data_IF_270646504762
#
_entry.id   IF_270646504762
#
_cell.length_a   1.000
_cell.length_b   1.000
_cell.length_c   1.000
_cell.angle_alpha   90.00
_cell.angle_beta   90.00
_cell.angle_gamma   90.00
#
_symmetry.space_group_name_H-M   'P 1'
#
loop_
_entity.id
_entity.type
_entity.pdbx_description
1 polymer ?
#
# COMPACT_ATOMS: atom_id res chain seq x y z
N UNK A 1 -12.63 -3.11 -14.95
CA UNK A 1 -12.22 -3.23 -14.35
C UNK A 1 -12.51 -2.68 -12.80
N UNK A 2 -12.22 -3.61 -11.84
CA UNK A 2 -12.89 -2.85 -10.42
C UNK A 2 -11.41 -2.50 -10.02
N UNK A 3 -10.91 -1.40 -9.32
CA UNK A 3 -10.36 -0.77 -8.56
C UNK A 3 -10.24 -0.67 -7.25
N UNK A 4 -9.42 -0.34 -6.11
CA UNK A 4 -9.77 0.36 -5.01
C UNK A 4 -8.45 0.85 -4.44
N UNK A 5 -8.66 2.04 -3.87
CA UNK A 5 -7.78 3.35 -3.84
C UNK A 5 -7.00 2.92 -2.09
N UNK A 6 -5.75 2.53 -2.20
CA UNK A 6 -5.65 2.01 -0.54
C UNK A 6 -5.38 3.66 0.09
N UNK A 7 -5.36 4.69 0.08
CA UNK A 7 -5.22 5.83 0.45
C UNK A 7 -6.72 6.47 0.64
N UNK A 8 -7.72 5.85 0.56
CA UNK A 8 -9.04 6.41 0.95
C UNK A 8 -9.55 6.37 2.26
N UNK A 9 -9.25 5.27 3.07
CA UNK A 9 -9.67 4.70 4.49
C UNK A 9 -8.65 5.01 5.11
N UNK A 10 -8.78 6.63 6.30
CA UNK A 10 -8.06 7.10 6.73
C UNK A 10 -7.98 6.36 8.16
N UNK A 11 -9.09 5.19 8.34
CA UNK A 11 -8.86 4.41 9.84
C UNK A 11 -7.80 3.55 9.81
N UNK A 12 -7.57 3.07 8.28
CA UNK A 12 -6.57 1.59 8.02
C UNK A 12 -5.54 2.20 7.44
N UNK A 13 -5.12 3.90 7.21
CA UNK A 13 -3.82 4.49 7.31
C UNK A 13 -3.27 4.57 8.55
N UNK A 14 -4.34 5.24 9.32
CA UNK A 14 -3.51 5.67 10.99
C UNK A 14 -3.25 4.59 11.70
N UNK A 15 -4.07 3.51 11.92
CA UNK A 15 -3.83 2.82 12.87
C UNK A 15 -2.26 1.68 12.27
N UNK A 16 -2.12 1.24 10.85
CA UNK A 16 -1.01 0.71 10.42
C UNK A 16 -0.15 1.54 10.78
N UNK A 17 -0.12 3.25 10.54
CA UNK A 17 0.99 4.04 10.56
C UNK A 17 1.85 4.04 12.27
N UNK A 18 -0.09 4.00 12.53
CA UNK A 18 0.43 3.92 14.70
C UNK A 18 1.32 2.33 15.24
N UNK A 19 0.49 1.85 14.70
CA UNK A 19 1.05 0.21 15.07
C UNK A 19 2.25 -0.54 14.81
N UNK A 20 2.87 0.05 13.67
CA UNK A 20 3.47 -0.21 12.82
C UNK A 20 4.59 0.65 12.27
N UNK A 21 4.39 1.03 10.93
CA UNK A 21 5.35 2.30 10.63
C UNK A 21 4.16 2.87 9.48
N UNK A 22 4.83 4.66 9.21
CA UNK A 22 4.09 5.15 7.78
C UNK A 22 4.52 4.65 6.61
N UNK A 23 6.02 3.52 6.31
CA UNK A 23 5.96 3.44 5.18
C UNK A 23 5.98 1.40 5.23
N UNK A 24 4.60 0.98 6.17
CA UNK A 24 4.13 -0.28 6.36
C UNK A 24 2.34 0.19 5.49
N UNK A 25 1.89 1.12 5.50
CA UNK A 25 0.68 1.31 5.06
C UNK A 25 -0.16 1.46 3.83
N UNK A 26 0.67 0.69 2.88
CA UNK A 26 0.21 0.42 1.68
C UNK A 26 0.46 -1.14 1.66
N UNK A 27 1.83 -1.55 2.00
CA UNK A 27 2.21 -2.87 1.48
C UNK A 27 0.76 -3.94 2.56
N UNK A 28 0.86 -3.49 3.85
CA UNK A 28 -0.06 -3.94 4.88
C UNK A 28 -1.29 -4.19 4.00
N UNK A 29 -2.02 -3.33 3.52
CA UNK A 29 -3.38 -3.53 2.63
C UNK A 29 -3.21 -4.62 1.79
N UNK A 30 -1.94 -4.71 0.56
CA UNK A 30 -1.45 -5.06 -0.28
C UNK A 30 -2.01 -6.50 0.14
N UNK A 31 -0.79 -6.86 1.09
CA UNK A 31 -0.54 -8.53 1.79
C UNK A 31 -2.19 -9.12 2.54
N UNK A 32 -3.02 -8.16 2.72
CA UNK A 32 -4.70 -8.17 3.30
C UNK A 32 -5.00 -8.48 2.45
N UNK A 33 -5.81 -7.69 1.29
CA UNK A 33 -6.49 -8.08 0.40
C UNK A 33 -6.04 -8.50 -1.12
N UNK A 34 -4.66 -8.35 -1.45
CA UNK A 34 -4.26 -8.68 -3.00
C UNK A 34 -4.32 -10.16 -3.45
N UNK A 35 -4.59 -10.21 -4.40
CA UNK A 35 -4.48 -12.07 -4.74
C UNK A 35 -2.88 -11.94 -5.89
N UNK A 36 -3.34 -13.01 -6.39
CA UNK A 36 -2.55 -13.33 -7.45
C UNK A 36 -2.96 -13.34 -8.75
N UNK A 37 -2.58 -12.29 -9.73
CA UNK A 37 -2.80 -11.67 -10.97
C UNK A 37 -3.54 -10.03 -10.54
N UNK A 38 -3.51 -9.80 -9.43
CA UNK A 38 -3.77 -8.65 -9.39
C UNK A 38 -2.67 -7.40 -9.58
N UNK A 39 -3.11 -6.48 -9.64
CA UNK A 39 -1.94 -5.22 -10.69
C UNK A 39 -1.76 -4.13 -9.08
N UNK A 40 -1.15 -4.08 -8.59
CA UNK A 40 -1.03 -2.37 -7.89
C UNK A 40 -0.01 -1.69 -8.67
N UNK A 41 -1.26 0.03 -8.46
CA UNK A 41 0.07 1.05 -8.93
C UNK A 41 0.09 1.99 -8.28
N UNK A 42 1.53 1.93 -7.91
CA UNK A 42 1.88 3.34 -6.72
C UNK A 42 2.50 4.31 -7.95
N UNK A 43 2.09 5.51 -7.12
CA UNK A 43 2.32 6.88 -7.70
C UNK A 43 3.28 7.76 -7.08
N UNK A 44 4.51 8.59 -7.28
CA UNK A 44 5.21 8.81 -6.66
C UNK A 44 6.08 9.84 -7.35
N UNK A 45 6.04 11.22 -7.52
CA UNK A 45 7.20 11.84 -7.99
C UNK A 45 8.85 11.36 -7.87
N UNK A 46 8.93 11.49 -6.92
CA UNK A 46 10.62 11.03 -6.53
C UNK A 46 11.11 9.76 -6.78
N UNK A 47 10.20 8.56 -6.81
CA UNK A 47 10.58 7.34 -7.06
C UNK A 47 10.91 6.85 -5.77
N UNK A 48 11.43 7.29 -4.65
CA UNK A 48 11.92 7.36 -3.34
C UNK A 48 10.72 7.41 -2.28
N UNK A 49 10.09 7.00 -2.42
CA UNK A 49 8.72 7.37 -1.31
C UNK A 49 8.77 5.62 -0.82
N UNK A 50 9.22 5.67 0.82
CA UNK A 50 9.47 4.17 1.39
C UNK A 50 8.03 3.49 1.28
N UNK A 51 6.82 3.99 1.44
CA UNK A 51 5.68 3.42 1.35
C UNK A 51 5.11 2.70 0.15
N UNK A 52 5.33 3.38 -1.11
CA UNK A 52 5.38 3.04 -2.32
C UNK A 52 6.15 1.75 -2.46
N UNK A 53 7.48 2.16 -2.35
CA UNK A 53 8.53 0.59 -2.27
C UNK A 53 8.52 -0.26 -1.82
N UNK A 54 7.86 -0.69 -0.05
CA UNK A 54 7.41 -1.86 0.30
C UNK A 54 6.41 -1.90 -0.31
N UNK A 55 5.28 -1.55 -0.66
CA UNK A 55 4.21 -1.92 -1.36
C UNK A 55 4.30 -2.59 -2.67
N UNK A 56 5.70 -2.03 -3.54
CA UNK A 56 6.10 -3.01 -4.72
C UNK A 56 6.70 -3.74 -4.58
N UNK A 57 7.37 -4.38 -3.34
CA UNK A 57 7.74 -5.58 -2.96
C UNK A 57 6.89 -6.55 -2.55
N UNK A 58 5.83 -6.25 -1.43
CA UNK A 58 4.63 -6.95 -1.17
C UNK A 58 3.87 -7.50 -2.36
N UNK A 59 3.57 -6.67 -3.64
CA UNK A 59 2.92 -6.52 -4.76
C UNK A 59 3.33 -7.86 -5.96
N UNK A 60 4.81 -8.24 -5.34
CA UNK A 60 5.66 -9.19 -6.08
C UNK A 60 5.29 -10.43 -5.94
#
# INVERSE_FOLDING_TARGET
MPAISLNSDTATLTSIANDYAYEEVFAKQIQAIGKKEDVFKGFTTSGNSENITKAIYEAN
#
